data_IF_674762961718
#
_entry.id   IF_674762961718
#
_cell.length_a   1.000
_cell.length_b   1.000
_cell.length_c   1.000
_cell.angle_alpha   90.00
_cell.angle_beta   90.00
_cell.angle_gamma   90.00
#
_symmetry.space_group_name_H-M   'P 1'
#
loop_
_entity.id
_entity.type
_entity.pdbx_description
1 polymer ?
#
# COMPACT_ATOMS: atom_id res chain seq x y z
N UNK A 1 2.18 33.54 8.52
CA UNK A 1 0.96 33.48 8.05
C UNK A 1 0.51 32.31 8.53
N UNK A 2 -0.93 32.31 8.50
CA UNK A 2 -1.83 31.35 9.35
C UNK A 2 -1.71 30.25 7.89
N UNK A 3 -2.13 30.20 7.09
CA UNK A 3 -2.15 29.31 5.92
C UNK A 3 -0.34 28.59 5.77
N UNK A 4 0.60 29.19 5.89
CA UNK A 4 1.86 28.74 5.86
C UNK A 4 1.66 27.32 6.97
N UNK A 5 0.84 27.56 8.01
CA UNK A 5 1.06 26.40 9.48
C UNK A 5 0.30 25.35 8.92
N UNK A 6 -0.65 25.27 7.70
CA UNK A 6 -1.12 24.00 7.16
C UNK A 6 -0.71 23.54 6.30
N UNK A 7 0.03 23.97 5.47
CA UNK A 7 1.58 23.19 4.55
C UNK A 7 2.55 22.82 5.13
N UNK A 8 3.33 23.35 6.01
CA UNK A 8 3.95 23.28 7.12
C UNK A 8 3.72 21.73 7.88
N UNK A 9 2.50 21.66 8.10
CA UNK A 9 1.97 20.71 9.44
C UNK A 9 1.68 19.63 8.24
N UNK A 10 1.14 19.49 6.98
CA UNK A 10 0.98 18.55 5.67
C UNK A 10 2.95 18.24 5.35
N UNK A 11 3.29 19.17 5.15
CA UNK A 11 5.02 18.71 4.77
C UNK A 11 5.65 18.31 5.95
N UNK A 12 5.44 18.31 7.50
CA UNK A 12 5.98 17.72 8.43
C UNK A 12 5.02 16.28 8.30
N UNK A 13 3.86 16.16 8.12
CA UNK A 13 3.52 14.53 8.23
C UNK A 13 3.21 14.04 6.82
N UNK A 14 4.13 14.51 5.96
CA UNK A 14 4.86 13.48 4.47
C UNK A 14 5.75 13.10 4.88
N UNK A 15 7.24 13.92 5.80
CA UNK A 15 8.09 13.52 6.04
C UNK A 15 8.38 12.23 7.27
N UNK A 16 7.44 12.83 7.89
CA UNK A 16 6.93 11.53 9.27
C UNK A 16 6.60 10.52 8.70
N UNK A 17 5.88 10.06 7.35
CA UNK A 17 5.37 9.31 7.17
C UNK A 17 7.08 8.50 6.26
N UNK A 18 7.38 9.28 5.61
CA UNK A 18 8.47 8.85 4.89
C UNK A 18 9.60 8.34 5.93
N UNK A 19 10.12 8.93 6.88
CA UNK A 19 10.66 8.59 7.96
C UNK A 19 10.26 6.73 8.39
N UNK A 20 8.93 6.96 9.14
CA UNK A 20 8.16 5.40 9.64
C UNK A 20 8.53 4.09 8.63
N UNK A 21 8.19 4.84 7.00
CA UNK A 21 8.40 3.69 5.79
C UNK A 21 9.51 3.18 5.69
N UNK A 22 10.81 4.20 5.68
CA UNK A 22 12.17 3.55 5.85
C UNK A 22 12.61 2.82 7.19
N UNK A 23 11.81 3.20 7.83
CA UNK A 23 12.00 2.36 9.58
C UNK A 23 11.89 1.17 9.03
N UNK A 24 10.76 0.85 8.73
CA UNK A 24 9.66 -0.26 8.69
C UNK A 24 10.60 -1.24 7.42
N UNK A 25 11.47 -0.77 6.39
CA UNK A 25 12.16 -1.15 5.61
C UNK A 25 13.56 -1.78 5.98
N UNK A 26 13.79 -0.60 7.28
CA UNK A 26 15.28 -0.52 7.60
C UNK A 26 15.30 -2.20 8.71
N UNK A 27 13.99 -2.26 9.54
CA UNK A 27 13.36 -3.00 10.31
C UNK A 27 13.61 -4.54 9.59
N UNK A 28 13.22 -4.46 8.41
CA UNK A 28 12.59 -5.37 7.45
C UNK A 28 14.26 -6.34 6.96
N UNK A 29 15.11 -5.29 6.48
CA UNK A 29 16.32 -5.72 5.95
C UNK A 29 17.10 -6.13 7.50
N UNK A 30 17.38 -5.78 8.39
CA UNK A 30 17.67 -5.97 9.79
C UNK A 30 17.50 -7.91 10.31
N UNK A 31 15.89 -7.69 10.36
CA UNK A 31 15.41 -9.29 10.85
C UNK A 31 15.48 -10.38 9.42
N UNK A 32 15.24 -9.83 8.22
CA UNK A 32 15.09 -10.93 7.68
C UNK A 32 16.12 -11.09 6.18
N UNK A 33 16.79 -10.26 6.17
CA UNK A 33 17.90 -10.26 5.04
C UNK A 33 19.31 -10.05 6.22
N UNK A 34 19.81 -9.80 7.16
CA UNK A 34 20.82 -9.46 7.77
C UNK A 34 20.98 -10.17 9.07
N UNK A 35 19.50 -11.15 9.07
CA UNK A 35 19.37 -11.81 10.62
C UNK A 35 19.89 -11.22 11.75
N UNK A 36 20.13 -10.18 12.32
CA UNK A 36 20.79 -9.45 13.40
C UNK A 36 19.89 -9.69 14.79
N UNK A 37 18.81 -10.42 15.10
CA UNK A 37 18.36 -11.03 16.23
C UNK A 37 18.60 -12.22 16.39
N UNK A 38 18.95 -12.70 15.40
CA UNK A 38 19.14 -13.97 15.37
C UNK A 38 21.11 -14.49 15.22
N UNK A 39 21.42 -13.58 14.93
CA UNK A 39 22.79 -14.11 15.04
C UNK A 39 23.64 -15.11 15.97
N UNK A 40 23.01 -15.36 17.21
CA UNK A 40 23.20 -15.67 18.44
C UNK A 40 22.77 -17.14 18.15
N UNK A 41 22.16 -17.54 17.35
CA UNK A 41 21.49 -18.85 17.39
C UNK A 41 22.40 -19.67 16.21
N UNK A 42 21.51 -20.80 16.38
CA UNK A 42 21.93 -21.63 14.92
C UNK A 42 21.38 -21.59 13.90
N UNK A 43 22.97 -21.58 12.80
CA UNK A 43 22.10 -21.12 11.37
C UNK A 43 22.48 -22.80 10.82
N UNK A 44 21.69 -23.25 9.65
CA UNK A 44 21.75 -23.84 8.64
C UNK A 44 22.26 -24.03 7.60
N UNK A 45 22.49 -24.44 6.72
CA UNK A 45 22.70 -24.26 5.21
C UNK A 45 21.36 -24.52 4.43
N UNK A 46 21.13 -23.99 3.54
CA UNK A 46 20.03 -23.64 2.47
C UNK A 46 20.82 -23.14 1.30
N UNK A 47 19.54 -23.48 -0.17
CA UNK A 47 19.88 -22.76 -1.17
C UNK A 47 20.21 -21.05 -1.40
N UNK A 48 19.73 -20.69 -0.66
CA UNK A 48 19.88 -19.37 -0.34
C UNK A 48 21.11 -18.67 0.87
N UNK A 49 21.95 -19.72 1.04
CA UNK A 49 22.95 -19.54 1.58
C UNK A 49 22.26 -19.76 3.20
N UNK A 50 23.14 -19.55 4.58
CA UNK A 50 23.08 -19.87 5.74
C UNK A 50 21.84 -18.87 6.20
N UNK A 51 20.95 -19.70 7.03
CA UNK A 51 19.50 -19.11 7.16
C UNK A 51 19.34 -19.61 8.88
N UNK A 52 19.01 -18.74 9.71
CA UNK A 52 17.95 -19.21 10.92
C UNK A 52 17.43 -21.00 11.39
N UNK A 53 17.82 -21.69 12.24
CA UNK A 53 17.43 -22.94 12.21
C UNK A 53 15.96 -22.67 12.78
N UNK A 54 15.03 -23.21 11.70
CA UNK A 54 13.49 -23.59 11.92
C UNK A 54 12.93 -22.18 10.58
N UNK A 55 14.01 -21.47 9.84
CA UNK A 55 13.11 -20.80 8.82
C UNK A 55 13.36 -22.04 7.60
N UNK A 56 12.64 -21.45 6.34
CA UNK A 56 12.56 -22.51 5.22
C UNK A 56 12.78 -21.70 4.11
N UNK A 57 13.25 -21.89 3.06
CA UNK A 57 13.20 -21.89 1.54
C UNK A 57 12.05 -21.96 0.87
N UNK A 58 10.98 -21.24 0.63
CA UNK A 58 9.97 -21.55 0.42
C UNK A 58 9.58 -20.40 -1.42
N UNK A 59 8.36 -20.17 -1.59
CA UNK A 59 8.33 -19.33 -2.57
C UNK A 59 6.58 -18.15 -1.72
N UNK A 60 6.41 -17.35 -2.53
CA UNK A 60 5.38 -16.02 -2.35
C UNK A 60 4.09 -17.12 -2.09
N UNK A 61 3.91 -18.16 -3.16
CA UNK A 61 2.74 -19.16 -2.74
C UNK A 61 2.28 -19.54 -1.67
N UNK A 62 3.79 -19.69 -0.98
CA UNK A 62 3.43 -20.54 0.47
C UNK A 62 2.92 -19.50 1.92
N UNK A 63 3.04 -18.33 1.54
CA UNK A 63 2.60 -17.29 2.59
C UNK A 63 1.60 -16.43 1.70
N UNK A 64 0.67 -16.45 0.64
CA UNK A 64 -0.04 -15.92 -0.01
C UNK A 64 -1.61 -17.39 0.32
N UNK A 65 -2.52 -16.51 0.43
CA UNK A 65 -4.32 -17.39 0.63
C UNK A 65 -4.23 -17.21 -0.84
N UNK A 66 -4.80 -16.77 -1.89
CA UNK A 66 -5.06 -16.22 -2.59
C UNK A 66 -4.88 -14.68 -3.55
N UNK A 67 -4.58 -15.34 -4.58
CA UNK A 67 -5.01 -13.48 -6.00
C UNK A 67 -6.21 -13.04 -6.52
N UNK A 68 -6.46 -12.45 -6.70
CA UNK A 68 -7.54 -11.83 -7.30
C UNK A 68 -7.93 -10.57 -8.71
N UNK A 69 -7.93 -11.21 -9.54
CA UNK A 69 -7.71 -10.26 -11.00
C UNK A 69 -9.04 -8.94 -10.32
N UNK A 70 -8.65 -7.76 -10.93
CA UNK A 70 -9.27 -6.48 -10.72
C UNK A 70 -10.30 -6.60 -11.75
N UNK A 71 -11.39 -5.51 -11.44
CA UNK A 71 -12.34 -5.07 -12.43
C UNK A 71 -12.94 -3.78 -12.60
N UNK A 72 -12.54 -3.17 -13.98
CA UNK A 72 -13.30 -2.10 -14.78
C UNK A 72 -14.60 -1.43 -14.15
N UNK A 73 -15.32 -2.53 -14.58
CA UNK A 73 -16.78 -2.37 -15.00
C UNK A 73 -17.43 -1.14 -15.50
N UNK A 74 -18.74 -0.12 -15.27
CA UNK A 74 -19.04 0.40 -15.88
C UNK A 74 -18.58 1.80 -15.33
N UNK A 75 -18.98 3.30 -16.17
CA UNK A 75 -18.55 4.02 -15.56
C UNK A 75 -20.23 5.01 -14.84
N UNK A 76 -21.14 4.47 -14.93
CA UNK A 76 -22.58 4.61 -14.54
C UNK A 76 -23.44 3.42 -14.39
N UNK A 77 -24.57 3.53 -13.75
CA UNK A 77 -25.23 1.61 -13.61
C UNK A 77 -25.89 1.83 -14.83
N UNK A 78 -25.14 0.68 -14.95
CA UNK A 78 -26.01 -0.55 -16.48
C UNK A 78 -26.18 -1.38 -16.28
N UNK A 79 -27.52 -2.18 -16.61
CA UNK A 79 -28.15 -3.53 -17.11
C UNK A 79 -27.82 -4.07 -15.41
N UNK A 80 -27.14 -5.37 -15.57
CA UNK A 80 -26.28 -5.77 -13.88
C UNK A 80 -25.14 -5.11 -13.08
N UNK A 81 -24.82 -3.99 -13.65
CA UNK A 81 -23.31 -3.47 -12.87
C UNK A 81 -24.59 -2.49 -12.20
N UNK A 82 -24.71 -2.74 -11.17
CA UNK A 82 -25.83 -2.02 -10.53
C UNK A 82 -24.60 -1.91 -8.83
N UNK A 83 -23.89 -2.14 -8.52
CA UNK A 83 -22.34 -2.44 -7.39
C UNK A 83 -21.91 -1.09 -7.75
N UNK A 84 -21.76 0.18 -6.65
CA UNK A 84 -21.33 1.18 -6.65
C UNK A 84 -19.80 1.10 -6.21
N UNK A 85 -18.89 1.08 -6.60
CA UNK A 85 -17.39 1.06 -6.37
C UNK A 85 -16.18 1.88 -6.48
N UNK A 86 -15.21 2.16 -5.69
CA UNK A 86 -13.88 3.07 -6.14
C UNK A 86 -13.01 2.07 -6.76
N UNK A 87 -12.20 2.14 -7.13
CA UNK A 87 -11.15 1.48 -8.18
C UNK A 87 -9.67 2.03 -8.66
N UNK A 88 -8.90 1.05 -7.63
CA UNK A 88 -7.72 1.72 -7.04
C UNK A 88 -7.16 1.39 -8.89
N UNK A 89 -6.29 2.24 -9.41
CA UNK A 89 -5.22 2.30 -9.94
C UNK A 89 -3.79 2.36 -9.85
N UNK A 90 -3.23 2.11 -10.84
CA UNK A 90 -1.36 1.47 -10.37
C UNK A 90 -1.13 3.28 -10.39
N UNK A 91 -1.96 4.19 -10.74
CA UNK A 91 -1.78 5.48 -10.56
C UNK A 91 -1.85 5.96 -8.93
N UNK A 92 -2.58 5.61 -8.75
CA UNK A 92 -3.37 6.00 -6.86
C UNK A 92 -2.63 5.10 -5.82
N UNK A 93 -1.48 3.97 -6.47
CA UNK A 93 -0.81 3.19 -5.65
C UNK A 93 0.62 4.06 -4.91
N UNK A 94 1.20 5.31 -5.18
CA UNK A 94 1.88 5.85 -4.80
C UNK A 94 1.19 7.19 -3.69
N UNK A 95 0.04 7.03 -4.02
CA UNK A 95 -0.55 8.00 -2.86
C UNK A 95 -1.28 7.40 -2.30
N UNK A 96 -1.79 5.98 -2.31
CA UNK A 96 -2.15 5.22 -0.89
C UNK A 96 -1.16 4.67 0.03
N UNK A 97 0.47 4.43 -0.43
CA UNK A 97 1.59 4.09 0.23
C UNK A 97 1.84 5.36 1.62
N UNK A 98 1.73 6.31 1.15
CA UNK A 98 1.85 7.84 1.91
C UNK A 98 0.46 8.05 2.78
N UNK A 99 -0.30 7.29 2.95
CA UNK A 99 -1.91 7.59 3.79
C UNK A 99 -2.68 8.03 3.05
N UNK A 100 -2.47 9.09 1.93
CA UNK A 100 -3.45 9.05 1.25
C UNK A 100 -4.34 8.54 0.71
N UNK A 101 -5.93 9.12 0.27
CA UNK A 101 -7.03 8.51 -0.27
C UNK A 101 -6.69 8.19 -1.50
N UNK A 102 -6.01 9.42 -2.35
CA UNK A 102 -5.78 8.35 -4.29
C UNK A 102 -7.15 9.30 -4.37
N UNK A 103 -6.73 8.99 -5.79
CA UNK A 103 -7.67 9.35 -7.03
C UNK A 103 -8.49 8.57 -7.43
N UNK A 104 -9.04 7.28 -6.90
CA UNK A 104 -9.98 6.34 -7.43
C UNK A 104 -11.17 6.69 -7.83
N UNK A 105 -11.31 6.37 -9.38
CA UNK A 105 -12.65 6.55 -10.32
C UNK A 105 -13.85 5.73 -9.49
N UNK A 106 -15.11 6.74 -9.42
CA UNK A 106 -16.21 5.98 -9.44
C UNK A 106 -16.72 5.06 -10.51
N UNK A 107 -16.80 3.62 -10.54
CA UNK A 107 -17.51 2.45 -10.77
C UNK A 107 -18.50 1.77 -10.52
N UNK A 108 -19.20 0.82 -11.73
CA UNK A 108 -20.09 -0.27 -11.22
C UNK A 108 -19.98 -1.37 -11.85
N UNK A 109 -20.32 -2.66 -11.13
CA UNK A 109 -19.61 -3.28 -11.14
C UNK A 109 -21.06 -4.28 -10.86
N UNK A 110 -20.44 -5.97 -11.42
CA UNK A 110 -21.69 -7.25 -10.95
C UNK A 110 -21.85 -6.67 -9.47
N UNK A 111 -22.56 -7.09 -8.70
CA UNK A 111 -22.84 -7.48 -7.42
C UNK A 111 -21.95 -8.51 -6.86
N UNK A 112 -22.12 -9.88 -7.67
CA UNK A 112 -21.07 -11.26 -7.74
C UNK A 112 -19.67 -11.18 -7.52
N UNK A 113 -19.19 -10.11 -8.22
CA UNK A 113 -18.12 -9.55 -8.84
C UNK A 113 -17.06 -8.91 -7.41
N UNK A 114 -18.57 -8.18 -7.34
CA UNK A 114 -18.37 -7.00 -5.45
C UNK A 114 -17.55 -7.86 -4.55
N UNK A 115 -18.56 -9.20 -4.31
CA UNK A 115 -18.52 -10.13 -3.28
C UNK A 115 -17.26 -10.63 -3.41
N UNK A 116 -16.34 -10.96 -4.29
CA UNK A 116 -15.78 -11.91 -4.58
C UNK A 116 -14.39 -10.88 -5.01
N UNK A 117 -14.48 -9.77 -4.96
CA UNK A 117 -12.96 -8.96 -5.36
C UNK A 117 -12.87 -7.67 -4.36
N UNK A 118 -13.80 -7.53 -3.74
CA UNK A 118 -13.45 -6.30 -2.74
C UNK A 118 -12.30 -6.95 -2.03
N UNK A 119 -11.70 -5.40 -1.63
CA UNK A 119 -10.50 -5.57 -1.39
C UNK A 119 -11.22 -5.47 0.50
N UNK A 120 -9.95 -6.15 1.14
CA UNK A 120 -9.86 -6.61 2.72
C UNK A 120 -8.83 -6.04 3.60
N UNK A 121 -8.97 -5.60 4.65
CA UNK A 121 -7.66 -5.04 5.17
C UNK A 121 -6.49 -5.96 5.57
N UNK A 122 -5.72 -5.36 4.96
CA UNK A 122 -4.53 -6.10 4.59
C UNK A 122 -3.94 -6.78 3.69
N UNK A 123 -4.93 -6.63 2.66
CA UNK A 123 -4.70 -6.98 1.69
C UNK A 123 -3.82 -6.20 0.51
N UNK A 124 -3.34 -6.76 -0.42
CA UNK A 124 -2.12 -5.97 -0.90
C UNK A 124 -2.54 -5.80 -2.36
N UNK A 125 -2.56 -4.78 -3.13
CA UNK A 125 -2.58 -4.26 -5.03
C UNK A 125 -1.87 -3.86 -5.15
N UNK A 126 -1.09 -4.93 -6.33
CA UNK A 126 0.09 -4.47 -7.05
C UNK A 126 -0.52 -4.05 -9.01
N UNK A 127 0.19 -3.26 -9.01
CA UNK A 127 0.56 -2.70 -10.46
C UNK A 127 1.46 -3.86 -11.07
N UNK A 128 -0.13 -4.52 -12.12
CA UNK A 128 0.63 -6.04 -13.07
C UNK A 128 0.86 -5.25 -14.80
N UNK A 129 -0.03 -4.28 -14.85
CA UNK A 129 0.27 -3.26 -16.18
C UNK A 129 0.97 -2.02 -16.17
N UNK A 130 1.67 -1.34 -16.68
CA UNK A 130 2.05 -0.27 -17.02
C UNK A 130 3.44 -0.15 -17.11
N UNK A 131 4.40 0.56 -16.20
CA UNK A 131 5.84 0.52 -15.92
C UNK A 131 6.10 1.66 -17.38
N UNK A 132 7.76 1.78 -17.30
CA UNK A 132 8.20 2.91 -18.43
C UNK A 132 9.60 2.05 -18.33
N UNK A 133 10.51 2.58 -19.57
CA UNK A 133 11.67 1.96 -19.48
C UNK A 133 12.64 1.88 -18.56
N UNK A 134 11.91 2.96 -17.43
CA UNK A 134 13.07 3.25 -16.57
C UNK A 134 12.13 2.55 -14.98
N UNK A 135 11.18 2.68 -15.17
CA UNK A 135 10.27 2.49 -14.03
C UNK A 135 9.71 1.04 -14.33
N UNK A 136 9.90 0.11 -13.67
CA UNK A 136 8.99 -1.60 -13.18
C UNK A 136 7.53 -1.65 -13.15
N UNK A 137 6.66 -2.39 -13.74
CA UNK A 137 5.59 -2.90 -13.25
C UNK A 137 6.47 -3.71 -12.03
N UNK A 138 5.07 -4.02 -10.88
CA UNK A 138 5.23 -4.52 -9.82
C UNK A 138 5.18 -3.75 -8.38
N UNK A 139 5.00 -1.82 -8.52
CA UNK A 139 4.61 -1.33 -7.49
C UNK A 139 3.58 -1.65 -6.90
N UNK A 140 3.62 -1.46 -5.47
CA UNK A 140 2.37 -2.24 -4.60
C UNK A 140 1.63 -0.94 -3.42
N UNK A 141 0.64 -1.33 -2.99
CA UNK A 141 0.21 -0.93 -1.67
C UNK A 141 -0.23 -1.79 -0.76
N UNK A 142 -0.34 -1.50 0.68
CA UNK A 142 -1.08 -2.59 1.30
C UNK A 142 -2.40 -1.30 1.49
N UNK A 143 -3.97 -2.93 1.77
CA UNK A 143 -5.12 -1.71 2.00
C UNK A 143 -5.19 -1.74 3.44
N UNK A 144 -5.46 -0.50 4.28
CA UNK A 144 -5.55 -0.44 5.59
C UNK A 144 -7.39 0.05 5.87
N UNK A 145 -7.86 -0.46 7.16
CA UNK A 145 -9.01 -0.33 7.43
C UNK A 145 -9.48 1.46 7.47
N UNK A 146 -8.57 2.17 7.57
CA UNK A 146 -8.92 3.24 7.40
C UNK A 146 -8.87 4.05 6.00
N UNK A 147 -7.89 3.06 4.75
CA UNK A 147 -8.49 3.82 3.75
C UNK A 147 -10.22 3.52 3.31
N UNK A 148 -10.68 1.95 3.85
CA UNK A 148 -12.31 0.99 3.68
C UNK A 148 -12.87 2.11 4.59
N UNK A 149 -12.86 2.32 5.58
CA UNK A 149 -13.82 2.90 5.93
C UNK A 149 -14.34 4.77 5.29
N UNK A 150 -13.10 5.43 4.73
CA UNK A 150 -13.66 6.40 4.06
C UNK A 150 -14.12 6.02 2.95
N UNK A 151 -14.50 4.75 1.88
CA UNK A 151 -15.03 4.58 0.69
C UNK A 151 -15.91 3.32 1.62
N UNK A 152 -16.48 3.20 2.42
CA UNK A 152 -17.46 2.74 2.89
C UNK A 152 -17.34 0.90 2.40
N UNK A 153 -16.14 0.38 2.94
CA UNK A 153 -15.84 -0.60 1.79
C UNK A 153 -16.35 -1.12 0.87
N UNK A 154 -16.33 -0.21 0.09
CA UNK A 154 -16.24 -0.42 -1.60
C UNK A 154 -15.18 -0.07 -2.55
N UNK A 155 -14.42 -0.63 -2.36
CA UNK A 155 -12.85 -1.11 -3.37
C UNK A 155 -12.41 -2.01 -3.60
N UNK A 156 -12.34 -1.63 -4.89
CA UNK A 156 -12.02 -2.88 -5.91
C UNK A 156 -10.70 -2.41 -6.54
N UNK A 157 -9.73 -3.67 -7.24
CA UNK A 157 -8.94 -3.18 -8.49
C UNK A 157 -9.06 -3.08 -9.64
N UNK A 158 -8.17 -2.32 -10.40
CA UNK A 158 -8.33 -2.26 -12.14
C UNK A 158 -8.53 -3.49 -12.27
N UNK A 159 -8.64 -3.66 -14.00
CA UNK A 159 -7.51 -5.04 -14.68
C UNK A 159 -6.33 -4.90 -15.10
N UNK A 160 -5.33 -3.59 -14.53
CA UNK A 160 -4.11 -3.61 -14.39
C UNK A 160 -3.92 -4.16 -13.27
N UNK A 161 -4.16 -4.12 -11.94
CA UNK A 161 -3.81 -4.42 -10.90
C UNK A 161 -4.23 -5.59 -10.77
N UNK A 162 -3.76 -6.67 -9.40
CA UNK A 162 -4.02 -7.75 -8.79
C UNK A 162 -3.90 -7.58 -7.79
N UNK A 163 -5.25 -8.09 -6.80
CA UNK A 163 -5.00 -7.97 -5.28
C UNK A 163 -4.57 -9.24 -5.09
N UNK A 164 -3.49 -9.53 -3.63
CA UNK A 164 -3.30 -10.29 -3.11
C UNK A 164 -3.78 -10.44 -1.76
N UNK A 165 -4.26 -11.63 -1.43
CA UNK A 165 -4.47 -11.82 -0.01
C UNK A 165 -3.69 -12.15 0.40
N UNK A 166 -2.76 -11.93 1.48
CA UNK A 166 -1.77 -12.64 2.01
C UNK A 166 -2.44 -13.67 3.38
N UNK A 167 -1.76 -14.81 3.75
CA UNK A 167 -1.98 -15.48 4.87
C UNK A 167 -2.03 -14.39 5.85
N UNK A 168 -2.78 -14.00 6.84
CA UNK A 168 -2.46 -12.61 7.57
C UNK A 168 -1.76 -12.72 8.76
N UNK A 169 -0.88 -13.90 9.07
CA UNK A 169 0.20 -13.45 9.82
C UNK A 169 1.13 -13.64 8.75
N UNK A 170 1.55 -13.60 7.78
CA UNK A 170 3.01 -13.15 6.88
C UNK A 170 2.20 -11.53 6.27
N UNK A 171 1.24 -10.93 6.47
CA UNK A 171 0.57 -9.78 5.93
C UNK A 171 1.97 -8.65 5.50
N UNK A 172 2.48 -8.13 6.55
CA UNK A 172 3.47 -7.38 6.76
C UNK A 172 4.83 -7.46 6.04
N UNK A 173 5.64 -9.22 6.26
CA UNK A 173 6.62 -10.13 5.70
C UNK A 173 6.26 -9.66 4.36
N UNK A 174 5.01 -10.30 3.69
CA UNK A 174 4.89 -10.48 2.34
C UNK A 174 5.08 -8.55 1.40
N UNK A 175 4.39 -7.93 2.31
CA UNK A 175 4.86 -6.54 1.67
C UNK A 175 5.74 -5.59 1.43
N UNK A 176 6.82 -6.34 3.01
CA UNK A 176 8.56 -5.44 2.63
C UNK A 176 9.40 -6.10 1.71
N UNK A 177 8.81 -7.81 1.65
CA UNK A 177 10.06 -8.54 1.18
C UNK A 177 9.83 -8.17 -0.70
N UNK A 178 8.25 -8.01 -1.07
CA UNK A 178 7.57 -7.06 -2.34
C UNK A 178 8.68 -6.02 -2.23
N UNK A 179 8.48 -5.02 -1.56
CA UNK A 179 9.04 -4.09 -2.14
C UNK A 179 10.47 -3.78 -1.98
N UNK A 180 11.03 -4.92 -1.17
CA UNK A 180 12.29 -4.80 -1.41
C UNK A 180 12.55 -5.17 -2.66
N UNK A 181 12.14 -7.17 -3.09
CA UNK A 181 12.53 -7.58 -4.74
C UNK A 181 12.35 -6.10 -5.76
N UNK A 182 10.81 -5.10 -6.08
CA UNK A 182 10.98 -4.18 -6.30
C UNK A 182 11.74 -3.18 -6.48
N UNK A 183 12.27 -2.79 -5.39
CA UNK A 183 13.85 -1.74 -5.07
C UNK A 183 15.31 -2.67 -5.82
N UNK A 184 15.31 -3.80 -5.96
CA UNK A 184 16.07 -4.49 -6.43
C UNK A 184 16.40 -4.72 -7.54
N UNK A 185 14.92 -4.25 -8.37
CA UNK A 185 14.86 -4.64 -9.80
C UNK A 185 14.38 -5.92 -10.45
N UNK A 186 14.00 -7.23 -9.36
CA UNK A 186 13.94 -8.06 -9.92
C UNK A 186 12.83 -8.04 -10.14
N UNK A 187 12.18 -7.41 -10.32
CA UNK A 187 10.39 -6.89 -11.77
C UNK A 187 10.94 -7.27 -12.80
N UNK A 188 11.71 -6.40 -13.36
CA UNK A 188 12.05 -6.42 -14.67
C UNK A 188 12.79 -7.93 -15.14
N UNK A 189 12.74 -9.19 -14.54
CA UNK A 189 13.24 -10.47 -14.95
C UNK A 189 11.87 -11.12 -15.10
N UNK A 190 10.80 -10.55 -14.75
CA UNK A 190 9.27 -10.79 -15.04
C UNK A 190 8.45 -9.74 -15.60
N UNK A 191 8.77 -8.81 -16.35
CA UNK A 191 8.13 -8.13 -17.40
C UNK A 191 8.29 -8.88 -18.83
N UNK A 192 6.91 -9.22 -19.21
CA UNK A 192 6.93 -9.08 -20.53
C UNK A 192 5.94 -8.25 -21.31
N UNK A 193 7.02 -7.84 -22.66
CA UNK A 193 6.51 -7.04 -23.67
C UNK A 193 7.10 -5.80 -24.31
N UNK A 194 7.17 -5.55 -25.96
CA UNK A 194 8.22 -5.57 -26.68
C UNK A 194 7.91 -3.96 -26.57
N UNK A 195 6.93 -3.18 -26.70
CA UNK A 195 6.57 -1.87 -26.99
C UNK A 195 5.02 -1.41 -26.21
N UNK A 196 5.47 -0.23 -25.81
CA UNK A 196 4.59 0.59 -25.00
C UNK A 196 4.16 -0.15 -23.20
N UNK A 197 2.90 -0.41 -23.77
CA UNK A 197 2.77 -1.66 -22.09
C UNK A 197 3.27 -2.61 -21.58
N UNK A 198 4.18 -2.52 -20.54
CA UNK A 198 4.93 -3.84 -20.29
C UNK A 198 3.94 -4.52 -19.27
N UNK A 199 3.83 -5.97 -19.03
CA UNK A 199 2.90 -6.82 -18.14
C UNK A 199 4.03 -7.64 -16.85
N UNK A 200 3.36 -7.60 -15.43
CA UNK A 200 4.35 -8.45 -14.80
C UNK A 200 4.07 -9.96 -15.15
N UNK A 201 4.60 -10.70 -15.08
CA UNK A 201 4.58 -12.17 -15.01
C UNK A 201 4.21 -12.32 -13.33
N UNK A 202 3.29 -11.85 -12.65
CA UNK A 202 3.16 -11.83 -11.76
C UNK A 202 3.24 -13.37 -10.93
N UNK A 203 1.75 -14.72 -11.84
CA UNK A 203 2.05 -15.77 -11.15
C UNK A 203 3.66 -16.56 -11.83
N UNK A 204 4.17 -16.27 -12.40
CA UNK A 204 5.88 -16.80 -12.61
C UNK A 204 6.51 -16.30 -11.10
N UNK A 205 6.05 -15.00 -11.28
CA UNK A 205 7.04 -14.66 -9.75
C UNK A 205 6.87 -15.21 -8.34
N UNK A 206 5.35 -15.51 -8.11
CA UNK A 206 4.68 -15.69 -7.14
C UNK A 206 5.19 -17.27 -7.04
N UNK A 207 5.18 -17.85 -7.99
CA UNK A 207 5.27 -19.68 -8.32
C UNK A 207 6.79 -20.10 -8.05
N UNK A 208 7.86 -19.46 -8.73
CA UNK A 208 9.32 -19.41 -9.09
C UNK A 208 10.50 -18.61 -7.84
N UNK A 209 9.92 -17.57 -7.72
CA UNK A 209 10.86 -16.61 -6.65
C UNK A 209 11.74 -17.33 -5.71
N UNK A 210 12.33 -17.77 -5.53
CA UNK A 210 12.74 -18.41 -4.00
C UNK A 210 12.75 -17.23 -2.75
N UNK A 211 12.07 -17.16 -1.83
CA UNK A 211 12.18 -16.57 -0.48
C UNK A 211 12.45 -17.51 0.73
N UNK A 212 13.61 -16.48 1.61
CA UNK A 212 13.70 -17.40 3.45
C UNK A 212 12.08 -16.86 3.76
N UNK A 213 11.12 -17.75 4.01
CA UNK A 213 9.83 -17.62 5.03
C UNK A 213 10.87 -18.62 6.63
N UNK A 214 9.91 -16.94 7.41
CA UNK A 214 10.36 -17.01 8.94
C UNK A 214 9.33 -17.61 9.62
N UNK A 215 9.39 -18.43 10.87
CA UNK A 215 8.68 -18.71 11.90
C UNK A 215 7.45 -18.06 11.74
N UNK A 216 6.28 -18.57 12.08
CA UNK A 216 4.93 -17.83 12.26
C UNK A 216 5.17 -16.40 13.36
N UNK A 217 5.55 -16.79 14.53
CA UNK A 217 6.00 -15.90 15.48
C UNK A 217 6.68 -14.94 15.38
N UNK A 218 8.00 -14.87 14.30
CA UNK A 218 8.56 -13.92 14.39
C UNK A 218 7.99 -13.21 13.07
N UNK A 219 7.05 -13.59 11.76
CA UNK A 219 6.25 -13.32 11.28
C UNK A 219 5.18 -11.83 12.03
N UNK A 220 4.56 -12.28 12.66
CA UNK A 220 3.73 -11.71 14.03
C UNK A 220 4.31 -11.12 14.96
N UNK A 221 5.41 -10.83 14.97
CA UNK A 221 6.11 -9.95 16.03
C UNK A 221 6.43 -8.92 15.10
N UNK A 222 7.12 -9.19 14.21
CA UNK A 222 7.68 -7.94 12.82
C UNK A 222 5.73 -7.31 12.22
N UNK A 223 5.13 -8.29 12.07
CA UNK A 223 3.92 -7.35 11.49
C UNK A 223 2.89 -6.52 12.90
N UNK A 224 3.30 -6.82 14.16
CA UNK A 224 2.74 -6.04 15.47
C UNK A 224 3.32 -4.95 15.39
N UNK A 225 5.12 -4.99 15.25
CA UNK A 225 5.78 -3.54 15.36
C UNK A 225 5.27 -2.81 14.07
N UNK A 226 5.21 -3.41 12.85
CA UNK A 226 5.18 -2.50 11.24
C UNK A 226 3.64 -1.76 11.76
N UNK A 227 2.64 -2.40 11.89
CA UNK A 227 1.50 -2.43 12.32
C UNK A 227 1.44 -0.82 12.43
N UNK A 228 1.90 -0.55 13.93
CA UNK A 228 2.19 0.40 14.59
C UNK A 228 2.41 2.02 13.55
N UNK A 229 3.56 1.61 13.00
CA UNK A 229 3.84 2.50 12.05
C UNK A 229 3.37 3.05 10.34
N UNK A 230 2.27 1.83 10.04
CA UNK A 230 1.24 2.01 9.02
C UNK A 230 0.30 2.67 9.59
N UNK A 231 -0.26 2.42 11.04
CA UNK A 231 -1.36 2.80 11.47
C UNK A 231 -1.11 4.45 12.03
N UNK A 232 -0.12 4.67 12.13
CA UNK A 232 0.57 6.48 12.46
C UNK A 232 0.64 7.05 10.81
N UNK A 233 1.07 6.28 10.07
CA UNK A 233 0.87 6.78 8.25
C UNK A 233 -0.59 6.95 7.92
N UNK A 234 -1.19 6.08 8.23
CA UNK A 234 -2.66 6.86 7.55
C UNK A 234 -3.23 7.33 8.69
N UNK A 235 -3.29 7.74 9.51
CA UNK A 235 -3.59 9.01 10.60
C UNK A 235 -3.08 10.08 9.57
N UNK A 236 -2.16 9.93 10.06
CA UNK A 236 -0.97 11.13 9.50
C UNK A 236 -1.85 11.85 7.73
N UNK A 237 -1.87 10.63 7.38
CA UNK A 237 -2.27 11.03 5.80
C UNK A 237 -4.04 11.57 6.06
N UNK A 238 -4.88 11.26 6.73
CA UNK A 238 -6.30 11.63 7.19
C UNK A 238 -5.84 13.13 7.69
N UNK A 239 -5.24 13.56 8.55
CA UNK A 239 -4.90 14.85 8.98
C UNK A 239 -4.60 15.71 8.02
N UNK A 240 -4.05 15.53 6.87
CA UNK A 240 -2.87 15.73 6.10
C UNK A 240 -4.20 15.90 4.85
N UNK A 241 -5.35 15.13 4.31
CA UNK A 241 -6.60 15.96 4.09
C UNK A 241 -7.31 16.74 4.31
N UNK A 242 -7.51 16.43 5.79
CA UNK A 242 -8.33 18.26 6.75
C UNK A 242 -7.76 18.96 6.34
N UNK A 243 -6.50 19.08 6.56
CA UNK A 243 -5.72 20.65 6.45
C UNK A 243 -5.96 21.28 5.23
N UNK A 244 -5.33 20.41 4.00
CA UNK A 244 -5.86 20.66 2.72
C UNK A 244 -7.30 21.01 2.65
N UNK A 245 -8.24 20.21 2.83
CA UNK A 245 -9.56 20.97 2.69
C UNK A 245 -9.78 22.17 3.72
N UNK A 246 -9.62 22.15 4.89
CA UNK A 246 -9.68 23.81 5.39
C UNK A 246 -9.31 24.63 5.09
N UNK A 247 -7.51 24.64 4.29
CA UNK A 247 -7.14 25.40 3.58
C UNK A 247 -7.69 26.39 2.32
N UNK A 248 -7.89 24.93 2.17
CA UNK A 248 -9.03 24.99 0.18
C UNK A 248 -9.60 26.06 0.66
N UNK A 249 -10.71 26.01 1.83
CA UNK A 249 -12.28 26.34 1.99
C UNK A 249 -11.67 27.83 2.17
N UNK A 250 -10.42 28.41 3.11
CA UNK A 250 -10.20 29.30 3.76
C UNK A 250 -9.56 30.40 3.42
N UNK A 251 -9.07 30.28 2.02
CA UNK A 251 -8.17 30.49 1.34
C UNK A 251 -8.76 31.47 0.19
N UNK A 252 -9.88 31.08 -0.34
CA UNK A 252 -10.15 32.24 -1.15
C UNK A 252 -11.41 33.37 -0.21
N UNK A 253 -11.68 32.97 0.93
CA UNK A 253 -12.61 34.29 1.67
C UNK A 253 -11.59 35.30 2.70
N UNK A 254 -10.17 34.44 2.87
CA UNK A 254 -9.32 35.35 2.97
C UNK A 254 -8.43 36.47 2.53
N UNK A 255 -8.17 35.57 0.96
CA UNK A 255 -8.34 37.04 -0.31
C UNK A 255 -9.01 37.44 -0.68
N UNK A 256 -10.39 37.30 -0.79
CA UNK A 256 -11.71 38.04 -1.00
C UNK A 256 -12.24 39.39 0.45
N UNK A 257 -11.07 39.74 1.48
CA UNK A 257 -11.54 39.98 3.03
C UNK A 257 -12.92 39.52 3.39
N UNK A 258 -13.59 38.45 2.88
CA UNK A 258 -15.06 37.79 3.91
C UNK A 258 -14.58 37.26 5.12
N UNK A 259 -13.22 37.28 5.35
CA UNK A 259 -12.58 36.52 6.50
C UNK A 259 -11.39 37.38 7.35
N UNK A 260 -11.37 38.08 8.00
CA UNK A 260 -10.09 38.78 8.57
C UNK A 260 -9.55 37.57 9.62
N UNK A 261 -8.13 37.61 9.55
CA UNK A 261 -7.32 36.61 10.40
C UNK A 261 -7.68 36.89 12.08
N UNK A 262 -7.77 38.11 12.55
CA UNK A 262 -8.39 38.66 13.62
C UNK A 262 -10.15 37.23 14.09
N UNK A 263 -10.22 37.24 13.23
CA UNK A 263 -12.05 36.31 13.60
C UNK A 263 -11.59 34.32 13.16
N UNK A 264 -10.27 34.38 13.60
CA UNK A 264 -9.94 33.13 14.13
C UNK A 264 -9.65 32.75 15.02
N UNK A 265 -10.31 32.33 15.31
CA UNK A 265 -10.33 31.68 17.20
C UNK A 265 -9.30 30.60 17.20
N UNK A 266 -8.13 30.53 17.74
CA UNK A 266 -6.92 29.60 17.38
C UNK A 266 -7.84 28.24 18.32
N UNK A 267 -8.70 28.08 19.39
CA UNK A 267 -9.38 27.40 19.71
C UNK A 267 -10.43 26.42 19.41
N UNK A 268 -10.98 27.05 17.94
CA UNK A 268 -11.64 26.38 17.40
C UNK A 268 -11.37 25.17 16.30
N UNK A 269 -10.09 25.16 15.84
CA UNK A 269 -9.71 24.33 14.53
C UNK A 269 -9.09 23.30 15.33
N UNK A 270 -8.82 22.98 17.04
CA UNK A 270 -8.59 21.58 17.04
C UNK A 270 -9.04 20.88 18.25
N UNK A 271 -10.58 21.11 17.74
CA UNK A 271 -11.43 20.28 18.56
C UNK A 271 -11.88 19.32 17.49
#
# INVERSE_FOLDING_TARGET
NFISMFNDKIELNRRINENLEQQAQALFKSWFVDFEPFKDGKFVDSELGRIPEGWKVGTFKDIIHSTLSGDWGKECKQGNHTQKVFCIRGADIPNIKRGDKGNMPTRFIIEKNFQSKALMDGDMVIEVSGGSPTQATGRACRISRGLLDKYNHSIVCTNFCRAIKPLSQYSSFLYYMWEMFYNQGIMFSYENGTTGIKNLDINGLIQKEPIIIPPVEIALEFKKITQIYYEKIQSNGVESEKLSQLRDTLLPRLMSGELAITDVDDRSIFQ
#
